data_IF_511062557453
#
_entry.id   IF_511062557453
#
_cell.length_a   1.000
_cell.length_b   1.000
_cell.length_c   1.000
_cell.angle_alpha   90.00
_cell.angle_beta   90.00
_cell.angle_gamma   90.00
#
_symmetry.space_group_name_H-M   'P 1'
#
loop_
_entity.id
_entity.type
_entity.pdbx_description
1 polymer ?
#
# COMPACT_ATOMS: atom_id res chain seq x y z
N UNK A 1 -22.70 21.90 -24.29
CA UNK A 1 -22.27 21.63 -23.88
C UNK A 1 -22.58 21.21 -22.13
N UNK A 2 -22.52 20.15 -22.13
CA UNK A 2 -23.16 19.76 -19.98
C UNK A 2 -22.48 21.08 -19.11
N UNK A 3 -22.81 21.87 -18.65
CA UNK A 3 -22.42 22.25 -17.68
C UNK A 3 -21.86 21.14 -16.37
N UNK A 4 -20.77 21.06 -16.19
CA UNK A 4 -19.97 20.31 -14.87
C UNK A 4 -21.28 20.82 -14.08
N UNK A 5 -22.17 19.57 -13.30
CA UNK A 5 -22.25 19.43 -12.15
C UNK A 5 -21.16 20.73 -10.90
N UNK A 6 -21.60 21.75 -10.45
CA UNK A 6 -20.78 22.27 -9.57
C UNK A 6 -20.78 21.69 -8.37
N UNK A 7 -19.90 20.59 -7.89
CA UNK A 7 -19.40 20.01 -6.72
C UNK A 7 -19.30 21.18 -5.60
N UNK A 8 -20.26 20.96 -4.54
CA UNK A 8 -20.57 22.14 -3.47
C UNK A 8 -19.18 22.22 -2.37
N UNK A 9 -18.34 20.77 -2.49
CA UNK A 9 -17.38 20.53 -1.83
C UNK A 9 -16.19 20.32 -2.08
N UNK A 10 -15.11 20.93 -1.37
CA UNK A 10 -13.15 20.84 -1.48
C UNK A 10 -12.93 19.05 -1.44
N UNK A 11 -13.49 18.56 -0.02
CA UNK A 11 -13.00 17.19 0.01
C UNK A 11 -14.06 16.64 0.30
N UNK A 12 -13.81 15.45 -0.15
CA UNK A 12 -14.53 14.28 0.54
C UNK A 12 -13.74 12.98 1.33
N UNK A 13 -13.78 12.71 2.52
CA UNK A 13 -13.83 11.49 3.16
C UNK A 13 -14.88 10.73 3.23
N UNK A 14 -14.22 8.87 2.37
CA UNK A 14 -15.28 8.17 2.50
C UNK A 14 -14.25 6.91 2.80
N UNK A 15 -15.01 5.45 2.65
CA UNK A 15 -14.27 4.78 3.45
C UNK A 15 -14.17 3.79 1.85
N UNK A 16 -13.55 3.08 1.86
CA UNK A 16 -13.11 1.72 0.95
C UNK A 16 -14.45 1.17 0.43
N UNK A 17 -15.52 0.80 1.33
CA UNK A 17 -16.37 0.48 0.69
C UNK A 17 -17.79 1.10 -0.24
N UNK A 18 -17.67 2.38 0.58
CA UNK A 18 -18.54 3.47 -0.18
C UNK A 18 -17.80 4.03 -1.54
N UNK A 19 -16.72 3.99 -1.70
CA UNK A 19 -16.09 4.21 -2.92
C UNK A 19 -16.65 3.32 -3.81
N UNK A 20 -16.63 1.97 -3.40
CA UNK A 20 -17.39 0.77 -3.99
C UNK A 20 -18.80 0.60 -4.61
N UNK A 21 -19.68 1.46 -3.54
CA UNK A 21 -20.80 1.59 -3.64
C UNK A 21 -21.26 2.84 -4.38
N UNK A 22 -21.17 3.80 -4.09
CA UNK A 22 -21.34 5.14 -4.84
C UNK A 22 -20.66 5.49 -5.95
N UNK A 23 -20.10 4.37 -6.68
CA UNK A 23 -19.58 4.57 -8.28
C UNK A 23 -19.44 5.41 -9.18
N UNK A 24 -20.81 5.11 -9.50
CA UNK A 24 -21.61 5.76 -10.27
C UNK A 24 -21.64 7.45 -9.98
N UNK A 25 -21.74 7.59 -9.10
CA UNK A 25 -21.72 8.95 -8.56
C UNK A 25 -20.55 9.50 -8.70
N UNK A 26 -19.28 9.04 -7.90
CA UNK A 26 -18.24 9.71 -7.60
C UNK A 26 -17.44 9.58 -8.98
N UNK A 27 -17.15 8.55 -9.64
CA UNK A 27 -16.53 8.68 -11.11
C UNK A 27 -17.55 9.73 -12.01
N UNK A 28 -17.81 10.45 -12.11
CA UNK A 28 -18.87 11.45 -12.34
C UNK A 28 -18.04 12.77 -12.69
N UNK A 29 -17.09 12.86 -11.12
CA UNK A 29 -16.48 13.99 -10.85
C UNK A 29 -15.04 13.63 -11.17
N UNK A 30 -14.36 15.00 -11.88
CA UNK A 30 -13.22 15.09 -11.87
C UNK A 30 -12.39 15.49 -10.73
N UNK A 31 -11.76 14.56 -10.05
CA UNK A 31 -10.83 14.85 -9.30
C UNK A 31 -9.39 15.18 -9.35
N UNK A 32 -9.21 16.25 -8.48
CA UNK A 32 -8.00 16.92 -8.44
C UNK A 32 -6.85 16.23 -7.84
N UNK A 33 -7.29 15.32 -6.94
CA UNK A 33 -6.33 14.61 -6.29
C UNK A 33 -7.32 13.12 -5.20
N UNK A 34 -6.34 12.37 -5.49
CA UNK A 34 -6.79 11.06 -4.74
C UNK A 34 -5.86 11.01 -3.53
N UNK A 35 -6.32 10.38 -2.36
CA UNK A 35 -5.48 10.36 -1.28
C UNK A 35 -5.75 8.82 -0.58
N UNK A 36 -5.19 8.08 -0.50
CA UNK A 36 -5.44 6.89 0.21
C UNK A 36 -4.88 6.59 0.56
N UNK A 37 -5.08 6.47 2.11
CA UNK A 37 -4.62 6.09 3.75
C UNK A 37 -4.90 4.35 3.65
N UNK A 38 -3.83 3.97 4.76
CA UNK A 38 -3.16 2.34 4.54
C UNK A 38 -2.97 1.73 2.77
N UNK A 39 -2.27 2.60 2.19
CA UNK A 39 -2.17 1.64 0.50
C UNK A 39 -1.96 0.14 0.79
N UNK A 40 -1.56 0.01 1.52
CA UNK A 40 -1.41 -1.75 1.34
C UNK A 40 -2.31 -2.70 0.94
N UNK A 41 -3.97 -1.98 1.12
CA UNK A 41 -5.70 -2.49 0.80
C UNK A 41 -5.42 -2.20 -0.38
N UNK A 42 -4.28 -1.93 -1.34
CA UNK A 42 -4.64 -1.39 -2.95
C UNK A 42 -3.55 -2.94 -3.70
N UNK A 43 -2.89 -3.46 -2.68
CA UNK A 43 -2.08 -4.68 -3.57
C UNK A 43 -2.18 -6.05 -4.53
N UNK A 44 -3.59 -5.89 -4.61
CA UNK A 44 -4.57 -6.41 -5.59
C UNK A 44 -4.90 -6.29 -6.43
N UNK A 45 -4.47 -6.28 -7.64
CA UNK A 45 -5.13 -5.55 -9.20
C UNK A 45 -6.79 -5.82 -9.90
N UNK A 46 -6.74 -7.29 -9.28
CA UNK A 46 -8.14 -8.28 -9.17
C UNK A 46 -9.05 -7.43 -8.18
N UNK A 47 -8.67 -6.83 -7.17
CA UNK A 47 -10.01 -5.98 -5.91
C UNK A 47 -10.63 -5.20 -6.89
N UNK A 48 -11.91 -5.73 -6.41
CA UNK A 48 -12.99 -4.63 -6.57
C UNK A 48 -12.69 -2.83 -6.38
N UNK A 49 -11.99 -2.50 -5.47
CA UNK A 49 -11.41 -1.19 -5.15
C UNK A 49 -10.71 -0.19 -5.74
N UNK A 50 -9.76 -1.69 -6.73
CA UNK A 50 -8.79 -0.80 -7.67
C UNK A 50 -9.05 -0.70 -8.90
N UNK A 51 -10.21 -2.09 -9.21
CA UNK A 51 -10.58 -1.37 -10.41
C UNK A 51 -11.91 -0.11 -10.68
N UNK A 52 -12.36 -0.19 -9.21
CA UNK A 52 -13.13 1.28 -9.61
C UNK A 52 -12.68 2.34 -9.35
N UNK A 53 -11.30 2.41 -8.88
CA UNK A 53 -10.31 3.93 -9.15
C UNK A 53 -9.60 3.95 -10.06
N UNK A 54 -9.47 3.03 -10.66
CA UNK A 54 -8.75 3.03 -12.05
C UNK A 54 -9.65 3.89 -13.14
N UNK A 55 -11.17 3.43 -13.03
CA UNK A 55 -12.48 4.12 -13.76
C UNK A 55 -12.50 5.54 -13.39
N UNK A 56 -11.31 5.90 -11.98
CA UNK A 56 -11.93 7.21 -11.59
C UNK A 56 -11.08 8.31 -12.68
N UNK A 57 -11.33 9.86 -12.91
CA UNK A 57 -10.74 10.41 -13.54
C UNK A 57 -9.54 11.07 -12.45
N UNK A 58 -8.67 10.92 -12.41
CA UNK A 58 -8.23 11.70 -11.01
C UNK A 58 -6.94 12.31 -12.03
N UNK A 59 -6.06 13.39 -11.20
CA UNK A 59 -5.36 14.20 -11.71
C UNK A 59 -4.26 13.54 -11.21
N UNK A 60 -4.02 13.78 -9.73
CA UNK A 60 -2.86 13.19 -8.87
C UNK A 60 -2.89 12.21 -7.78
N UNK A 61 -2.31 11.43 -7.32
CA UNK A 61 -2.36 10.49 -6.62
C UNK A 61 -1.44 10.21 -5.94
N UNK A 62 -2.06 9.79 -4.22
CA UNK A 62 -1.35 9.95 -2.93
C UNK A 62 -1.34 8.43 -2.14
N UNK A 63 -0.14 8.32 -1.99
CA UNK A 63 -0.44 6.69 -1.23
C UNK A 63 0.03 6.64 0.05
N UNK A 64 -0.46 6.47 1.14
CA UNK A 64 0.30 6.65 2.47
C UNK A 64 0.22 5.43 3.44
N UNK A 65 1.16 4.97 3.70
CA UNK A 65 0.70 3.37 3.93
C UNK A 65 3.00 3.72 5.29
N UNK A 66 1.98 2.82 6.56
CA UNK A 66 2.95 2.63 7.38
C UNK A 66 3.40 1.27 6.91
N UNK A 67 3.67 0.97 6.13
CA UNK A 67 4.52 -0.59 6.05
C UNK A 67 4.08 -0.81 4.38
N UNK A 68 5.30 -0.35 4.03
CA UNK A 68 4.96 0.19 2.35
C UNK A 68 5.79 -0.55 1.65
N UNK A 69 6.27 -1.74 2.34
CA UNK A 69 6.46 -2.93 1.24
C UNK A 69 6.57 -4.56 2.04
N UNK A 70 5.63 -5.11 2.83
CA UNK A 70 6.07 -6.27 3.69
C UNK A 70 6.71 -7.56 2.77
N UNK A 71 5.93 -7.93 1.91
CA UNK A 71 6.80 -9.23 1.27
C UNK A 71 6.82 -9.75 -0.78
N UNK A 72 6.38 -9.06 -1.41
CA UNK A 72 6.46 -9.19 -2.80
C UNK A 72 6.46 -7.99 -3.99
N UNK A 73 7.63 -8.76 -5.03
CA UNK A 73 7.69 -7.33 -6.36
C UNK A 73 6.18 -7.48 -6.84
N UNK A 74 5.70 -8.41 -7.07
CA UNK A 74 4.13 -8.06 -7.38
C UNK A 74 3.08 -7.13 -6.98
N UNK A 75 3.09 -6.84 -5.65
CA UNK A 75 2.54 -6.05 -4.98
C UNK A 75 3.00 -4.71 -5.01
N UNK A 76 4.34 -4.49 -5.14
CA UNK A 76 5.27 -3.83 -4.93
C UNK A 76 4.72 -2.76 -6.84
N UNK A 77 4.98 -3.61 -7.70
CA UNK A 77 4.35 -3.38 -9.38
C UNK A 77 3.03 -2.73 -9.12
N UNK A 78 2.34 -3.68 -8.26
CA UNK A 78 0.30 -3.29 -8.75
C UNK A 78 0.68 -1.99 -8.41
N UNK A 79 1.01 -1.56 -6.75
CA UNK A 79 1.13 0.01 -6.49
C UNK A 79 1.52 1.02 -7.25
N UNK A 80 2.83 0.42 -7.99
CA UNK A 80 3.80 1.92 -9.33
C UNK A 80 2.53 1.56 -9.90
N UNK A 81 2.02 0.68 -10.71
CA UNK A 81 1.04 0.83 -12.07
C UNK A 81 -0.34 1.82 -11.67
N UNK A 82 -0.56 1.47 -10.22
CA UNK A 82 -1.76 2.27 -9.82
C UNK A 82 -1.48 4.08 -9.97
N UNK A 83 0.05 4.20 -9.58
CA UNK A 83 0.54 5.61 -9.69
C UNK A 83 0.99 6.17 -10.75
N UNK A 84 1.48 5.13 -12.10
CA UNK A 84 2.00 5.59 -12.89
C UNK A 84 1.84 4.52 -13.72
N UNK A 85 0.51 3.87 -14.65
CA UNK A 85 0.01 2.88 -15.26
C UNK A 85 1.07 2.90 -16.61
N UNK A 86 1.22 3.65 -17.43
CA UNK A 86 2.34 4.32 -18.27
C UNK A 86 3.58 3.95 -18.74
N UNK A 87 4.25 3.62 -17.16
CA UNK A 87 5.45 3.56 -16.97
C UNK A 87 5.57 2.40 -17.01
N UNK A 88 4.15 1.04 -15.75
CA UNK A 88 4.60 0.21 -15.07
C UNK A 88 3.27 -0.43 -15.92
N UNK A 89 3.22 -1.20 -16.93
CA UNK A 89 2.16 -1.35 -17.54
C UNK A 89 2.43 -3.44 -17.66
N UNK A 90 4.03 -3.82 -17.63
CA UNK A 90 4.27 -5.39 -17.92
C UNK A 90 4.59 -6.10 -16.49
N UNK A 91 3.96 -6.83 -15.98
CA UNK A 91 3.97 -7.56 -14.79
C UNK A 91 5.16 -8.13 -14.96
N UNK A 92 5.37 -8.98 -15.82
CA UNK A 92 5.64 -10.01 -16.83
C UNK A 92 7.21 -9.42 -16.79
N UNK A 93 7.57 -8.54 -17.71
CA UNK A 93 9.24 -7.73 -17.94
C UNK A 93 9.41 -7.19 -16.52
N UNK A 94 8.50 -6.59 -15.75
CA UNK A 94 9.10 -6.50 -14.31
C UNK A 94 9.61 -7.53 -13.62
N UNK A 95 9.00 -8.40 -13.08
CA UNK A 95 8.80 -9.76 -12.59
C UNK A 95 10.32 -10.38 -12.88
N UNK A 96 10.79 -10.72 -14.33
CA UNK A 96 11.99 -10.81 -15.15
C UNK A 96 13.14 -10.00 -14.94
N UNK A 97 13.23 -9.04 -14.93
CA UNK A 97 13.79 -7.67 -14.51
C UNK A 97 14.61 -7.80 -13.17
N UNK A 98 13.66 -8.00 -11.74
CA UNK A 98 13.84 -7.82 -10.42
C UNK A 98 13.70 -9.63 -10.10
N UNK A 99 14.01 -10.63 -10.94
CA UNK A 99 13.44 -11.77 -10.44
C UNK A 99 14.71 -12.30 -9.19
N UNK A 100 15.94 -11.99 -9.36
CA UNK A 100 17.26 -12.23 -8.71
C UNK A 100 18.00 -11.18 -7.60
N UNK A 101 16.49 -10.68 -6.57
CA UNK A 101 16.78 -9.63 -5.74
C UNK A 101 17.68 -9.90 -5.15
N UNK A 102 18.90 -10.88 -5.35
CA UNK A 102 19.92 -11.77 -4.41
C UNK A 102 20.90 -10.50 -4.93
N UNK A 103 21.44 -10.04 -5.61
CA UNK A 103 22.33 -9.32 -6.39
C UNK A 103 22.51 -7.74 -6.11
N UNK A 104 22.87 -7.19 -5.09
CA UNK A 104 22.90 -5.75 -4.67
C UNK A 104 22.86 -4.51 -6.15
N UNK A 105 23.29 -4.78 -6.93
CA UNK A 105 22.84 -4.64 -8.20
C UNK A 105 21.12 -4.06 -8.59
N UNK A 106 20.43 -5.47 -8.29
CA UNK A 106 18.48 -4.75 -8.49
C UNK A 106 18.47 -4.40 -7.26
N UNK A 107 18.58 -4.32 -6.44
CA UNK A 107 18.43 -3.40 -5.47
C UNK A 107 18.32 -2.25 -5.48
N UNK A 108 19.65 -1.97 -5.78
CA UNK A 108 19.99 -0.42 -5.71
C UNK A 108 19.22 -0.07 -7.16
N UNK A 109 18.88 -0.62 -8.32
CA UNK A 109 18.20 -0.43 -9.12
C UNK A 109 16.96 0.12 -8.96
N UNK A 110 16.26 -0.96 -8.03
CA UNK A 110 14.89 -0.77 -7.40
C UNK A 110 14.84 -0.11 -6.70
N UNK A 111 15.40 0.89 -5.36
CA UNK A 111 15.51 1.46 -5.23
C UNK A 111 15.73 3.32 -5.79
N UNK A 112 16.63 3.06 -6.66
CA UNK A 112 16.75 4.27 -7.65
C UNK A 112 15.46 4.45 -8.68
N UNK A 113 14.87 3.33 -8.86
CA UNK A 113 13.18 3.32 -9.75
C UNK A 113 12.47 3.71 -8.09
N UNK A 114 11.95 3.04 -7.35
CA UNK A 114 11.57 4.10 -6.01
C UNK A 114 11.18 5.49 -5.89
N UNK A 115 12.67 5.83 -5.98
CA UNK A 115 13.38 7.78 -5.33
C UNK A 115 12.52 8.40 -6.02
N UNK A 116 11.45 8.18 -7.35
CA UNK A 116 10.94 9.63 -7.47
C UNK A 116 9.30 9.34 -7.20
N UNK A 117 8.86 8.16 -6.58
CA UNK A 117 7.63 7.87 -5.96
C UNK A 117 7.74 7.67 -4.63
N UNK A 118 8.54 7.46 -3.98
CA UNK A 118 8.01 7.24 -2.49
C UNK A 118 9.29 8.02 -2.08
N UNK A 119 8.78 8.43 -0.36
CA UNK A 119 9.59 8.95 0.46
C UNK A 119 9.43 8.38 1.49
N UNK A 120 10.71 7.99 2.42
CA UNK A 120 10.17 6.93 3.81
C UNK A 120 11.12 7.61 4.54
N UNK A 121 10.56 7.61 5.47
CA UNK A 121 11.43 8.02 6.91
C UNK A 121 11.45 7.14 8.17
N UNK A 122 12.52 7.04 9.03
CA UNK A 122 12.46 6.07 10.05
C UNK A 122 11.83 7.15 11.50
N UNK A 123 11.27 6.45 12.25
CA UNK A 123 10.88 7.25 13.25
C UNK A 123 12.14 7.95 14.67
N UNK A 124 13.08 7.06 14.60
CA UNK A 124 14.90 7.24 15.08
C UNK A 124 15.37 8.49 14.45
N UNK A 125 14.73 8.86 12.87
CA UNK A 125 15.94 9.85 12.55
C UNK A 125 15.16 11.15 12.45
N UNK A 126 13.96 11.01 12.94
CA UNK A 126 12.88 12.30 13.03
C UNK A 126 12.50 12.32 14.46
N UNK A 127 12.88 11.58 15.56
CA UNK A 127 12.77 11.84 16.71
C UNK A 127 13.71 11.36 17.74
N UNK A 128 14.79 12.25 17.66
CA UNK A 128 15.74 11.71 18.67
C UNK A 128 15.61 11.81 19.95
N UNK A 129 14.61 11.91 21.10
CA UNK A 129 13.75 12.23 22.15
C UNK A 129 13.09 10.81 22.62
N UNK A 130 12.97 9.91 21.36
CA UNK A 130 12.02 8.74 21.54
C UNK A 130 12.51 7.65 22.47
N UNK A 131 11.81 7.14 23.60
CA UNK A 131 12.79 6.02 23.91
C UNK A 131 13.13 5.04 23.48
N UNK A 132 13.86 4.05 23.39
CA UNK A 132 14.01 2.61 22.86
C UNK A 132 13.21 1.85 22.73
N UNK A 133 12.66 1.21 21.76
CA UNK A 133 11.96 0.18 21.64
C UNK A 133 12.39 -1.06 22.01
N UNK A 134 11.79 -1.67 23.49
CA UNK A 134 12.50 -2.93 23.96
C UNK A 134 11.94 -4.65 23.65
N UNK A 135 12.21 -5.20 22.50
CA UNK A 135 11.65 -6.37 22.40
C UNK A 135 12.20 -7.54 23.19
N UNK A 136 10.88 -7.88 24.24
CA UNK A 136 11.37 -9.10 25.41
C UNK A 136 10.45 -10.51 24.51
N UNK A 137 10.84 -11.52 23.95
CA UNK A 137 10.63 -12.68 24.07
C UNK A 137 11.08 -13.73 24.97
N UNK A 138 9.30 -14.04 25.71
CA UNK A 138 9.39 -14.44 26.62
C UNK A 138 8.81 -15.88 26.11
N UNK A 139 9.83 -17.14 26.15
CA UNK A 139 9.06 -18.15 26.21
C UNK A 139 8.54 -19.22 27.38
N UNK A 140 7.49 -19.67 26.37
CA UNK A 140 6.50 -20.50 28.06
C UNK A 140 6.44 -22.01 27.21
N UNK A 141 6.01 -22.64 28.01
CA UNK A 141 5.95 -24.34 27.87
C UNK A 141 4.48 -24.05 27.72
N UNK A 142 4.08 -25.50 26.98
CA UNK A 142 2.96 -25.49 26.86
C UNK A 142 2.31 -26.34 28.02
N UNK A 143 1.22 -25.95 28.13
CA UNK A 143 0.60 -26.76 29.41
C UNK A 143 -0.05 -28.26 29.24
N UNK A 144 -0.10 -29.36 29.86
CA UNK A 144 -0.34 -30.67 28.97
C UNK A 144 -1.68 -30.44 28.26
N UNK A 145 -2.59 -30.10 28.33
CA UNK A 145 -4.03 -29.70 27.56
C UNK A 145 -3.79 -29.07 26.29
N UNK A 146 -2.68 -28.40 26.36
CA UNK A 146 -1.89 -27.73 24.83
C UNK A 146 -0.97 -28.67 24.12
N UNK A 147 -0.48 -29.58 24.81
CA UNK A 147 0.22 -30.73 24.12
C UNK A 147 -0.61 -31.53 23.12
N UNK A 148 -1.79 -31.89 23.62
CA UNK A 148 -2.79 -32.86 23.00
C UNK A 148 -3.48 -32.36 21.73
N UNK A 149 -3.46 -30.85 21.57
CA UNK A 149 -3.98 -30.02 20.69
C UNK A 149 -3.22 -29.55 19.29
N UNK A 150 -2.08 -29.24 19.94
CA UNK A 150 -0.79 -28.31 19.50
C UNK A 150 -1.41 -27.06 18.62
N UNK A 151 -1.09 -26.10 19.11
CA UNK A 151 -0.84 -24.71 18.50
C UNK A 151 0.35 -23.74 19.05
N UNK A 152 1.38 -23.76 18.30
CA UNK A 152 2.17 -22.47 19.07
C UNK A 152 1.83 -21.26 19.04
N UNK A 153 1.87 -20.37 20.58
CA UNK A 153 1.66 -19.35 20.73
C UNK A 153 2.46 -18.32 21.32
N UNK A 154 2.88 -17.75 20.70
CA UNK A 154 4.05 -16.27 20.66
C UNK A 154 3.06 -15.30 21.24
N UNK A 155 3.69 -14.97 22.38
CA UNK A 155 2.84 -13.81 23.04
C UNK A 155 3.69 -12.91 23.06
N UNK A 156 3.80 -11.76 21.74
CA UNK A 156 4.46 -10.78 21.95
C UNK A 156 4.01 -9.47 22.33
N UNK A 157 4.58 -9.29 23.70
CA UNK A 157 4.43 -7.91 24.52
C UNK A 157 5.12 -6.34 23.82
N UNK A 158 3.97 -6.00 23.73
CA UNK A 158 4.36 -4.57 22.39
C UNK A 158 4.57 -3.26 24.18
#
# INVERSE_FOLDING_TARGET
MKREAQVKFHVLLTSYELVTIDQAALASIRWACLVVDEAHRLKNNQSKFFRVLNGYKIDHKLLLTGTPLQNNLEELFHLLNFLTPERFNNLEGFLEEFADISKEDQIKKLHDLLGPHMLRRLKADVFKNMPAKTELIVRVELSPMQKYGATFGVVVVS
#
